data_IF_033587844897
#
_entry.id   IF_033587844897
#
_cell.length_a   1.000
_cell.length_b   1.000
_cell.length_c   1.000
_cell.angle_alpha   90.00
_cell.angle_beta   90.00
_cell.angle_gamma   90.00
#
_symmetry.space_group_name_H-M   'P 1'
#
loop_
_entity.id
_entity.type
_entity.pdbx_description
1 polymer ?
#
# COMPACT_ATOMS: atom_id res chain seq x y z
N UNK A 1 21.59 6.94 -1.23
CA UNK A 1 21.25 8.29 -1.93
C UNK A 1 22.49 8.93 -2.61
N UNK A 2 22.32 9.48 -3.98
CA UNK A 2 23.57 9.92 -4.37
C UNK A 2 23.81 11.36 -3.94
N UNK A 3 25.00 11.79 -3.95
CA UNK A 3 25.61 13.58 -3.66
C UNK A 3 24.67 14.66 -4.29
N UNK A 4 24.18 15.15 -3.83
CA UNK A 4 23.40 16.13 -3.59
C UNK A 4 21.52 15.98 -3.90
N UNK A 5 21.59 14.76 -3.55
CA UNK A 5 20.05 14.26 -3.10
C UNK A 5 19.93 14.18 -1.69
N UNK A 6 18.94 15.16 -1.58
CA UNK A 6 18.28 14.97 0.15
C UNK A 6 17.03 14.85 0.23
N UNK A 7 16.33 14.62 1.75
CA UNK A 7 15.15 14.33 1.75
C UNK A 7 14.00 15.52 1.97
N UNK A 8 15.18 16.57 2.03
CA UNK A 8 13.89 17.87 1.71
C UNK A 8 13.84 17.84 -0.12
N UNK A 9 14.67 17.92 -0.52
CA UNK A 9 14.82 18.05 -1.80
C UNK A 9 13.42 17.22 -2.59
N UNK A 10 14.00 16.22 -1.60
CA UNK A 10 12.94 14.91 -2.50
C UNK A 10 11.02 15.30 -1.44
N UNK A 11 10.62 15.76 -0.73
CA UNK A 11 9.80 16.50 -0.61
C UNK A 11 9.10 17.79 -1.30
N UNK A 12 10.34 18.33 -1.33
CA UNK A 12 9.79 19.25 -2.41
C UNK A 12 9.28 19.32 -3.76
N UNK A 13 9.72 18.66 -4.15
CA UNK A 13 10.05 17.65 -5.88
C UNK A 13 8.16 16.96 -5.59
N UNK A 14 7.93 16.09 -4.43
CA UNK A 14 6.46 15.59 -4.42
C UNK A 14 5.73 16.78 -3.94
N UNK A 15 6.03 17.83 -3.20
CA UNK A 15 4.84 19.16 -3.07
C UNK A 15 4.59 19.89 -4.30
N UNK A 16 5.88 19.81 -5.16
CA UNK A 16 5.67 20.45 -6.18
C UNK A 16 4.48 19.70 -7.39
N UNK A 17 4.89 18.14 -7.10
CA UNK A 17 3.62 17.59 -8.02
C UNK A 17 2.40 17.55 -7.23
N UNK A 18 2.02 17.75 -5.93
CA UNK A 18 0.31 17.60 -5.33
C UNK A 18 -0.34 18.21 -6.19
N UNK A 19 -0.68 19.56 -6.76
CA UNK A 19 -1.32 20.25 -7.71
C UNK A 19 -1.77 19.48 -8.53
N UNK A 20 -1.16 18.62 -9.22
CA UNK A 20 -0.91 18.26 -10.21
C UNK A 20 -2.40 16.41 -10.12
N UNK A 21 -2.21 15.72 -9.03
CA UNK A 21 -2.78 14.63 -8.48
C UNK A 21 -4.18 15.42 -8.29
N UNK A 22 -4.51 16.43 -8.11
CA UNK A 22 -5.46 17.05 -7.34
C UNK A 22 -6.62 17.47 -9.10
N UNK A 23 -5.93 17.38 -9.76
CA UNK A 23 -5.97 17.97 -11.29
C UNK A 23 -6.82 16.84 -12.36
N UNK A 24 -6.14 15.91 -11.73
CA UNK A 24 -6.76 14.39 -12.72
C UNK A 24 -6.87 13.45 -11.77
N UNK A 25 -8.16 13.20 -11.47
CA UNK A 25 -9.05 11.79 -11.30
C UNK A 25 -8.56 10.95 -11.79
N UNK A 26 -8.44 9.97 -10.80
CA UNK A 26 -7.72 8.66 -10.72
C UNK A 26 -6.67 7.81 -11.02
N UNK A 27 -5.51 9.19 -11.30
CA UNK A 27 -4.27 9.09 -11.14
C UNK A 27 -3.55 8.28 -9.44
N UNK A 28 -4.11 9.27 -8.15
CA UNK A 28 -3.92 8.72 -7.13
C UNK A 28 -4.65 7.42 -6.57
N UNK A 29 -5.40 6.48 -7.65
CA UNK A 29 -5.68 5.35 -7.52
C UNK A 29 -4.84 4.64 -8.01
N UNK A 30 -4.44 5.10 -9.17
CA UNK A 30 -3.33 4.26 -9.91
C UNK A 30 -1.95 3.97 -9.47
N UNK A 31 -1.38 4.92 -8.47
CA UNK A 31 -0.81 5.04 -7.66
C UNK A 31 -0.48 4.45 -6.56
N UNK A 32 -1.63 4.33 -5.92
CA UNK A 32 -2.22 3.84 -5.05
C UNK A 32 -1.45 1.97 -5.30
N UNK A 33 -2.46 1.52 -6.14
CA UNK A 33 -2.06 0.38 -6.84
C UNK A 33 -1.18 -0.09 -6.92
N UNK A 34 0.06 0.71 -6.98
CA UNK A 34 1.54 0.16 -7.33
C UNK A 34 2.05 0.19 -6.44
N UNK A 35 1.59 1.30 -5.26
CA UNK A 35 2.48 1.28 -4.08
C UNK A 35 1.76 0.21 -3.32
N UNK A 36 0.96 -0.40 -3.61
CA UNK A 36 0.53 -1.39 -2.22
C UNK A 36 1.18 -2.58 -2.34
N UNK A 37 2.18 -3.20 -3.06
CA UNK A 37 3.23 -4.11 -3.32
C UNK A 37 3.95 -3.47 -1.88
N UNK A 38 4.18 -2.42 -1.59
CA UNK A 38 4.61 -1.85 -0.22
C UNK A 38 4.25 -1.65 1.44
N UNK A 39 2.93 -2.25 1.16
CA UNK A 39 1.82 -1.99 2.03
C UNK A 39 1.90 -0.68 2.28
N UNK A 40 1.82 0.53 1.17
CA UNK A 40 1.46 1.56 1.00
C UNK A 40 0.24 1.56 0.72
N UNK A 41 -0.77 1.72 1.52
CA UNK A 41 -2.27 2.06 1.03
C UNK A 41 -2.63 3.67 0.60
N UNK A 42 -4.05 4.02 -0.36
CA UNK A 42 -4.37 5.12 -1.03
C UNK A 42 -4.75 6.20 0.13
N UNK A 43 -5.38 5.53 1.75
CA UNK A 43 -4.88 6.40 3.01
C UNK A 43 -4.19 7.05 3.22
N UNK A 44 -2.74 6.11 3.43
CA UNK A 44 -1.30 6.70 3.66
C UNK A 44 -1.21 7.76 2.72
N UNK A 45 -1.10 7.22 1.40
CA UNK A 45 -1.12 8.38 0.44
C UNK A 45 -1.79 9.78 0.43
N UNK A 46 -2.75 9.92 0.66
CA UNK A 46 -4.07 11.34 1.11
C UNK A 46 -3.38 11.41 2.36
N UNK A 47 -2.78 10.86 3.42
CA UNK A 47 -2.17 11.60 4.91
C UNK A 47 -0.78 12.26 4.48
N UNK A 48 -0.08 11.57 3.62
CA UNK A 48 1.41 12.48 3.26
C UNK A 48 0.80 13.30 2.20
N UNK A 49 -0.18 13.52 1.38
CA UNK A 49 -0.55 14.61 0.90
C UNK A 49 -1.04 15.88 1.22
N UNK A 50 -1.59 15.86 2.14
CA UNK A 50 -2.58 16.65 2.90
C UNK A 50 -1.78 17.45 3.85
N UNK A 51 -1.04 16.63 4.76
CA UNK A 51 0.11 17.15 5.57
C UNK A 51 1.39 17.28 5.72
N UNK A 52 1.58 18.62 5.38
CA UNK A 52 3.05 18.73 5.16
C UNK A 52 4.13 17.96 6.36
N UNK A 53 3.45 18.14 8.00
CA UNK A 53 4.25 17.39 8.82
C UNK A 53 4.41 15.66 8.49
N UNK A 54 3.19 15.00 8.13
CA UNK A 54 3.19 13.79 7.86
C UNK A 54 4.53 13.28 6.18
N UNK A 55 4.25 14.73 5.50
CA UNK A 55 5.35 14.61 4.37
C UNK A 55 7.13 14.69 5.18
N UNK A 56 7.39 15.28 6.40
CA UNK A 56 8.95 15.15 7.06
C UNK A 56 8.92 13.91 7.76
N UNK A 57 7.99 13.58 8.57
CA UNK A 57 7.96 12.29 9.27
C UNK A 57 8.14 11.20 8.80
N UNK A 58 7.49 11.26 7.33
CA UNK A 58 7.70 10.20 6.49
C UNK A 58 9.03 9.09 6.42
N UNK A 59 9.16 7.94 6.63
CA UNK A 59 10.16 7.10 6.02
C UNK A 59 10.52 7.34 4.66
N UNK A 60 12.00 7.74 4.31
CA UNK A 60 12.69 7.73 3.45
C UNK A 60 12.42 6.72 2.05
N UNK A 61 12.31 5.59 2.30
CA UNK A 61 11.95 4.64 1.73
C UNK A 61 10.15 5.25 0.86
N UNK A 62 9.18 5.25 1.76
CA UNK A 62 8.38 5.37 1.38
C UNK A 62 8.13 7.19 -0.05
N UNK A 63 9.06 7.87 0.53
CA UNK A 63 8.93 8.64 -0.11
C UNK A 63 9.93 8.51 -1.34
N UNK A 64 10.16 8.18 -1.38
CA UNK A 64 11.02 7.64 -2.71
C UNK A 64 10.21 6.76 -3.56
N UNK A 65 9.68 6.19 -2.64
CA UNK A 65 8.78 5.19 -3.75
C UNK A 65 7.37 6.27 -3.98
N UNK A 66 6.77 6.73 -3.61
CA UNK A 66 6.05 7.51 -3.65
C UNK A 66 6.52 9.20 -4.77
N UNK A 67 7.78 9.09 -4.89
CA UNK A 67 8.24 10.24 -5.73
C UNK A 67 8.82 9.21 -7.49
N UNK A 68 8.66 8.65 -6.89
CA UNK A 68 8.87 7.41 -8.54
C UNK A 68 7.26 7.42 -9.17
N UNK A 69 6.43 7.01 -8.48
CA UNK A 69 5.15 6.68 -9.36
C UNK A 69 5.05 8.32 -9.20
N UNK A 70 5.08 9.29 -8.97
CA UNK A 70 4.30 10.38 -9.15
C UNK A 70 6.02 10.93 -10.45
N UNK A 71 6.71 10.80 -10.70
CA UNK A 71 7.39 10.74 -11.39
C UNK A 71 7.21 10.21 -12.70
N UNK A 72 6.55 8.97 -12.70
CA UNK A 72 6.00 7.94 -13.74
C UNK A 72 4.71 9.09 -14.38
N UNK A 73 4.13 9.28 -13.79
CA UNK A 73 2.56 9.57 -13.89
C UNK A 73 2.83 11.49 -14.65
N UNK A 74 3.55 12.17 -14.42
CA UNK A 74 3.70 13.44 -14.55
C UNK A 74 4.86 14.18 -15.31
N UNK A 75 5.93 12.70 -15.58
CA UNK A 75 7.03 13.68 -16.35
C UNK A 75 6.94 13.14 -17.84
N UNK A 76 7.44 13.71 -18.66
CA UNK A 76 7.18 13.72 -20.05
C UNK A 76 8.38 12.88 -20.84
N UNK A 77 9.26 12.41 -19.52
CA UNK A 77 10.40 11.41 -20.23
C UNK A 77 10.64 10.06 -19.49
N UNK A 78 11.51 9.36 -20.34
CA UNK A 78 11.07 8.02 -19.94
C UNK A 78 12.70 7.86 -19.22
N UNK A 79 13.49 8.60 -18.62
CA UNK A 79 14.11 8.50 -18.10
C UNK A 79 14.03 7.86 -16.42
N UNK A 80 14.54 7.36 -15.91
CA UNK A 80 14.33 6.09 -15.06
C UNK A 80 14.75 7.02 -13.77
N UNK A 81 14.24 7.55 -13.49
CA UNK A 81 14.14 8.83 -12.34
C UNK A 81 14.85 8.29 -11.05
N UNK A 82 14.46 6.64 -10.21
CA UNK A 82 15.10 6.40 -9.29
C UNK A 82 16.66 6.15 -9.76
N UNK A 83 17.40 6.46 -10.69
CA UNK A 83 18.76 6.17 -10.85
C UNK A 83 19.58 7.30 -11.13
N UNK A 84 18.95 8.37 -10.87
CA UNK A 84 19.39 9.53 -10.42
C UNK A 84 19.29 9.85 -8.84
N UNK A 85 18.58 8.85 -7.80
CA UNK A 85 18.40 9.12 -6.67
C UNK A 85 19.24 8.14 -5.95
N UNK A 86 19.40 7.03 -6.51
CA UNK A 86 19.90 5.62 -5.40
C UNK A 86 20.67 4.73 -6.08
N UNK A 87 21.89 4.29 -5.80
CA UNK A 87 22.97 3.24 -6.57
C UNK A 87 21.79 1.90 -6.76
N UNK A 88 22.28 1.34 -7.49
CA UNK A 88 22.22 -0.10 -7.79
C UNK A 88 21.52 -0.69 -6.66
N UNK A 89 22.45 -0.90 -5.62
CA UNK A 89 22.30 -1.46 -4.23
C UNK A 89 21.15 -0.93 -3.39
N UNK A 90 20.93 0.26 -3.62
CA UNK A 90 20.29 1.13 -2.89
C UNK A 90 18.84 0.27 -3.44
N UNK A 91 18.58 0.79 -4.58
CA UNK A 91 17.57 0.68 -5.36
C UNK A 91 16.57 -1.25 -5.21
N UNK A 92 18.02 -1.85 -4.75
CA UNK A 92 17.58 -3.29 -4.53
C UNK A 92 16.84 -3.33 -3.24
N UNK A 93 17.37 -2.49 -2.03
CA UNK A 93 17.09 -2.66 -0.57
C UNK A 93 15.72 -1.51 -0.81
N UNK A 94 15.44 -0.65 -1.60
CA UNK A 94 13.86 0.21 -1.77
C UNK A 94 12.85 -1.36 -2.86
N UNK A 95 13.20 -1.44 -3.32
CA UNK A 95 12.54 -2.84 -3.53
C UNK A 95 12.35 -3.79 -2.77
N UNK A 96 12.64 -4.33 -1.80
CA UNK A 96 12.67 -5.18 -0.84
C UNK A 96 11.37 -4.20 0.71
N UNK A 97 11.51 -3.01 0.35
CA UNK A 97 10.85 -2.35 1.53
C UNK A 97 9.69 -2.65 1.56
N UNK A 98 8.70 -2.89 2.56
CA UNK A 98 7.37 -3.09 3.24
C UNK A 98 7.45 -2.26 4.25
N UNK A 99 6.73 -1.76 4.09
CA UNK A 99 5.80 -0.44 5.24
C UNK A 99 5.41 -1.19 6.81
N UNK A 100 5.95 -1.25 7.42
CA UNK A 100 5.52 -1.57 8.75
C UNK A 100 3.81 -1.35 8.95
N UNK A 101 3.08 -2.08 9.82
CA UNK A 101 1.89 -1.10 9.75
C UNK A 101 2.09 -0.44 11.02
N UNK A 102 1.20 1.16 11.15
CA UNK A 102 0.93 1.33 12.46
C UNK A 102 0.37 0.89 13.47
N UNK A 103 -0.52 -0.11 12.70
CA UNK A 103 -1.33 -1.27 13.94
C UNK A 103 0.17 -1.92 13.87
N UNK A 104 0.09 -1.97 15.94
CA UNK A 104 0.44 -3.03 16.51
C UNK A 104 0.19 -4.41 15.79
N UNK A 105 -0.97 -4.51 15.89
CA UNK A 105 -1.47 -6.01 15.86
C UNK A 105 -2.12 -5.95 14.46
N UNK A 106 -1.51 -6.92 13.47
CA UNK A 106 -2.32 -7.52 12.95
C UNK A 106 -2.89 -8.71 13.12
N UNK A 107 -3.94 -9.36 12.65
CA UNK A 107 -4.73 -10.26 12.51
C UNK A 107 -4.09 -11.30 11.97
N UNK A 108 -3.55 -12.28 13.13
CA UNK A 108 -3.53 -13.87 12.22
C UNK A 108 -4.53 -14.94 12.61
N UNK A 109 -4.87 -15.74 11.68
CA UNK A 109 -5.31 -16.81 11.82
C UNK A 109 -4.85 -18.17 12.07
N UNK A 110 -6.06 -18.88 13.14
CA UNK A 110 -7.39 -18.44 13.09
C UNK A 110 -8.19 -17.25 13.26
N UNK A 111 -8.90 -16.37 13.37
CA UNK A 111 -9.08 -15.41 14.11
C UNK A 111 -10.83 -15.66 14.71
N UNK A 112 -11.03 -15.73 16.06
CA UNK A 112 -12.43 -15.50 16.71
C UNK A 112 -13.33 -14.22 17.17
N UNK A 113 -14.38 -14.08 16.63
CA UNK A 113 -15.10 -13.22 16.67
C UNK A 113 -15.92 -13.41 18.00
N UNK A 114 -15.36 -12.63 19.31
CA UNK A 114 -15.92 -12.63 20.56
C UNK A 114 -17.45 -11.79 20.74
N UNK A 115 -18.52 -12.31 21.34
CA UNK A 115 -19.53 -11.15 21.58
C UNK A 115 -20.30 -11.53 20.64
N UNK A 116 -20.68 -12.84 20.04
CA UNK A 116 -21.58 -13.05 18.97
C UNK A 116 -22.55 -13.29 19.51
N UNK A 117 -24.38 -12.65 18.89
CA UNK A 117 -25.70 -12.99 19.30
C UNK A 117 -25.80 -14.24 18.34
N UNK A 118 -26.74 -15.06 18.89
CA UNK A 118 -27.28 -16.42 17.89
C UNK A 118 -28.23 -15.58 17.94
N UNK A 119 -28.69 -16.16 16.48
CA UNK A 119 -30.00 -15.43 16.14
C UNK A 119 -31.22 -16.50 15.58
N UNK A 120 -30.59 -17.55 15.54
CA UNK A 120 -31.36 -18.63 15.00
C UNK A 120 -30.44 -19.99 14.91
N UNK A 121 -30.91 -21.08 14.29
CA UNK A 121 -30.52 -22.65 14.26
C UNK A 121 -29.29 -22.33 12.86
N UNK A 122 -28.32 -22.25 13.83
CA UNK A 122 -26.26 -21.46 13.24
C UNK A 122 -26.87 -20.56 12.61
N UNK A 123 -27.00 -19.47 12.91
CA UNK A 123 -27.05 -18.02 12.62
C UNK A 123 -26.79 -17.65 13.85
N UNK A 124 -25.80 -16.77 13.33
CA UNK A 124 -24.68 -15.38 14.28
C UNK A 124 -24.62 -14.69 13.64
N UNK A 125 -24.79 -13.50 14.85
CA UNK A 125 -24.70 -12.15 14.39
C UNK A 125 -23.65 -11.13 15.29
N UNK A 126 -22.32 -10.60 14.68
CA UNK A 126 -21.27 -9.92 15.80
C UNK A 126 -21.20 -8.42 15.33
N UNK A 127 -21.11 -7.82 15.92
CA UNK A 127 -20.75 -6.06 15.62
C UNK A 127 -19.03 -6.28 15.95
N UNK A 128 -19.16 -5.62 14.56
CA UNK A 128 -17.16 -5.96 14.00
C UNK A 128 -17.14 -4.22 14.44
N UNK A 129 -16.04 -3.34 15.19
CA UNK A 129 -15.54 -2.46 15.09
C UNK A 129 -14.84 -1.94 13.53
N UNK A 130 -14.78 -0.84 13.58
CA UNK A 130 -14.81 -0.72 11.51
C UNK A 130 -12.96 -0.84 12.00
N UNK A 131 -12.58 -0.62 12.89
CA UNK A 131 -10.92 -0.64 13.19
C UNK A 131 -10.41 -2.22 12.70
N UNK A 132 -10.77 -3.12 13.00
CA UNK A 132 -11.04 -4.72 13.09
C UNK A 132 -11.09 -4.89 11.46
N UNK A 133 -12.14 -4.35 11.03
CA UNK A 133 -12.07 -4.02 9.39
C UNK A 133 -11.14 -3.99 8.78
N UNK A 134 -9.95 -2.67 9.05
CA UNK A 134 -9.03 -2.31 8.61
C UNK A 134 -8.01 -2.71 8.93
N UNK A 135 -7.81 -3.59 10.05
CA UNK A 135 -6.68 -4.49 10.27
C UNK A 135 -7.10 -5.99 9.64
N UNK A 136 -8.31 -6.76 9.25
CA UNK A 136 -8.31 -7.77 8.32
C UNK A 136 -7.95 -7.25 6.65
N UNK A 137 -8.37 -6.33 6.52
CA UNK A 137 -8.00 -5.88 4.88
C UNK A 137 -6.31 -5.79 4.59
N UNK A 138 -6.26 -5.03 5.77
CA UNK A 138 -4.15 -4.98 6.02
C UNK A 138 -3.68 -6.44 6.05
N UNK A 139 -4.25 -6.85 6.48
CA UNK A 139 -3.83 -8.44 6.79
C UNK A 139 -3.58 -9.46 5.71
N UNK A 140 -4.19 -9.07 4.53
CA UNK A 140 -4.01 -9.91 3.46
C UNK A 140 -5.39 -11.50 3.72
N UNK A 141 -6.10 -10.84 4.37
CA UNK A 141 -7.08 -12.16 4.98
C UNK A 141 -8.46 -12.23 3.90
N UNK A 142 -8.87 -10.96 4.35
CA UNK A 142 -9.91 -10.42 3.27
C UNK A 142 -9.78 -10.48 1.44
N UNK A 143 -8.43 -10.90 1.23
CA UNK A 143 -7.92 -10.70 0.02
C UNK A 143 -8.18 -11.80 -0.52
N UNK A 144 -8.97 -11.22 -2.25
CA UNK A 144 -8.83 -12.95 -2.88
C UNK A 144 -7.75 -13.77 -3.27
N UNK A 145 -7.85 -15.12 -2.45
CA UNK A 145 -6.27 -15.49 -3.00
C UNK A 145 -6.72 -16.69 -4.42
N UNK A 146 -5.99 -16.41 -5.47
CA UNK A 146 -6.14 -16.74 -6.46
C UNK A 146 -5.67 -18.45 -7.04
N UNK A 147 -5.06 -18.93 -5.72
CA UNK A 147 -4.64 -19.86 -5.45
C UNK A 147 -5.26 -20.97 -5.35
N UNK A 148 -6.25 -20.60 -4.33
CA UNK A 148 -7.47 -21.27 -4.03
C UNK A 148 -8.34 -21.79 -4.77
N UNK A 149 -8.56 -20.84 -5.74
CA UNK A 149 -9.90 -20.96 -7.30
C UNK A 149 -8.90 -21.89 -8.09
N UNK A 150 -7.31 -22.23 -8.15
CA UNK A 150 -6.55 -23.33 -9.11
C UNK A 150 -6.75 -24.16 -8.28
N UNK A 151 -6.94 -24.80 -7.41
CA UNK A 151 -7.27 -25.66 -6.57
C UNK A 151 -8.18 -26.12 -6.85
N UNK A 152 -9.30 -25.63 -6.72
CA UNK A 152 -10.64 -25.71 -7.08
C UNK A 152 -11.16 -26.46 -8.24
N UNK A 153 -10.94 -26.03 -9.52
CA UNK A 153 -10.31 -26.30 -10.93
C UNK A 153 -9.76 -27.27 -11.16
N UNK A 154 -8.92 -27.98 -9.99
CA UNK A 154 -8.07 -29.18 -10.05
C UNK A 154 -8.81 -30.41 -9.53
N UNK A 155 -9.41 -30.21 -8.20
CA UNK A 155 -10.06 -31.65 -8.10
C UNK A 155 -11.17 -31.63 -8.82
N UNK A 156 -11.62 -31.02 -9.74
CA UNK A 156 -13.02 -31.66 -10.47
C UNK A 156 -12.47 -32.38 -11.82
N UNK A 157 -10.88 -32.45 -12.19
CA UNK A 157 -10.94 -33.33 -13.05
C UNK A 157 -10.32 -34.90 -13.10
N UNK A 158 -10.36 -35.20 -11.63
CA UNK A 158 -9.93 -36.85 -11.10
C UNK A 158 -10.83 -37.28 -10.67
N UNK A 159 -11.88 -37.59 -11.14
CA UNK A 159 -12.83 -38.48 -11.26
C UNK A 159 -12.97 -39.13 -12.97
N UNK A 160 -12.22 -40.27 -13.09
CA UNK A 160 -12.15 -41.28 -13.82
C UNK A 160 -11.87 -42.75 -13.05
#
# INVERSE_FOLDING_TARGET
MKVGKTKELLIEQIKAKIPLLVQHNGILDEIAIQLNKYNISIGNIIELINDSDKLIEAQLQELLLLGEQLHLKFADSDQDWINEWLNPSEIKELRMYIKESPYEEIITLPYTFENVLKTGHNEYAAIIPNSIIGKLWMSGITMYNPNIQRQAKRRESKTK
#
